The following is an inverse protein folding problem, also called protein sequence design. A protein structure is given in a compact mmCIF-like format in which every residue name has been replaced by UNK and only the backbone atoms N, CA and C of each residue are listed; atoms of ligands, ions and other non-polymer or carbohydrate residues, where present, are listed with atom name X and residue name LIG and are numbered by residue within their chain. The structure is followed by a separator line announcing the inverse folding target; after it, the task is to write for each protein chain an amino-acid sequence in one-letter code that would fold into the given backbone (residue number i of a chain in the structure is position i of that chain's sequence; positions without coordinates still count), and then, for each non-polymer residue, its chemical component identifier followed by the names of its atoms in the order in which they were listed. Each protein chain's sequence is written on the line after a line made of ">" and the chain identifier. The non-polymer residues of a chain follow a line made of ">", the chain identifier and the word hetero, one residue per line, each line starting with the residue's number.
data_IF_905493666585
#
_entry.id   IF_905493666585
#
_cell.length_a   1.000
_cell.length_b   1.000
_cell.length_c   1.000
_cell.angle_alpha   90.00
_cell.angle_beta   90.00
_cell.angle_gamma   90.00
#
_symmetry.space_group_name_H-M   'P 1'
#
loop_
_entity.id
_entity.type
_entity.pdbx_description
1 polymer ?
#
# COMPACT_ATOMS: atom_id res chain seq x y z
N UNK A 1 20.16 7.99 -11.43
CA UNK A 1 19.40 7.70 -11.55
C UNK A 1 18.47 7.76 -10.28
N UNK A 2 17.71 8.35 -10.55
CA UNK A 2 16.89 8.56 -9.07
C UNK A 2 15.99 7.30 -8.98
N UNK A 3 16.18 7.41 -7.03
CA UNK A 3 16.52 6.78 -6.17
C UNK A 3 14.73 6.33 -6.50
N UNK A 4 14.42 4.95 -6.52
CA UNK A 4 13.72 3.73 -6.43
C UNK A 4 12.50 3.63 -4.89
N UNK A 5 12.12 3.82 -4.53
CA UNK A 5 11.43 3.82 -3.70
C UNK A 5 10.02 2.36 -3.20
N UNK A 6 10.00 1.70 -2.03
CA UNK A 6 9.19 0.52 -1.67
C UNK A 6 7.97 1.36 -1.07
N UNK A 7 6.37 0.99 -1.70
CA UNK A 7 5.83 1.02 -1.03
C UNK A 7 4.70 0.06 -0.63
N UNK A 8 4.20 -0.14 0.57
CA UNK A 8 3.16 -0.88 0.66
C UNK A 8 2.08 -0.20 0.37
N UNK A 9 1.27 -0.60 -0.06
CA UNK A 9 -0.11 0.36 -0.40
C UNK A 9 -0.98 -0.55 0.50
N UNK A 10 -1.67 -0.53 1.68
CA UNK A 10 -2.40 -1.62 2.26
C UNK A 10 -3.54 -1.17 2.74
N UNK A 11 -4.83 -1.86 2.70
CA UNK A 11 -6.05 -1.30 3.23
C UNK A 11 -6.42 -0.28 4.18
N UNK A 12 -5.80 -0.52 5.17
CA UNK A 12 -6.38 0.59 6.32
C UNK A 12 -4.39 1.54 6.49
N UNK A 13 -3.50 1.06 6.71
CA UNK A 13 -2.46 1.52 6.21
C UNK A 13 -1.61 1.12 5.42
N UNK A 14 -0.74 2.94 5.15
CA UNK A 14 0.50 2.54 3.95
C UNK A 14 1.73 2.47 4.27
N UNK A 15 2.48 2.08 4.16
CA UNK A 15 4.36 2.74 4.37
C UNK A 15 5.35 2.86 3.51
N UNK A 16 5.96 3.85 3.18
CA UNK A 16 7.25 3.64 2.50
C UNK A 16 8.61 3.80 2.81
N UNK A 17 9.36 3.11 2.24
CA UNK A 17 10.85 2.81 2.44
C UNK A 17 11.63 2.86 1.17
N UNK A 18 12.82 3.01 1.75
CA UNK A 18 13.82 3.49 0.81
C UNK A 18 15.43 2.84 0.74
N UNK A 19 15.96 2.67 0.17
CA UNK A 19 17.48 1.68 0.02
C UNK A 19 18.43 3.52 0.72
N UNK A 20 19.00 3.00 2.00
CA UNK A 20 20.19 3.55 2.31
C UNK A 20 21.41 2.62 2.34
N UNK A 21 22.65 2.66 1.58
CA UNK A 21 24.06 2.08 1.94
C UNK A 21 23.89 0.68 1.72
N UNK A 22 22.81 0.12 1.09
CA UNK A 22 22.07 -1.21 1.12
C UNK A 22 21.00 -1.67 1.81
N UNK A 23 20.85 -0.87 2.97
CA UNK A 23 19.83 -1.43 3.90
C UNK A 23 18.11 -0.53 3.79
N UNK A 24 17.59 -1.56 3.93
CA UNK A 24 16.22 -0.59 3.77
C UNK A 24 15.61 0.26 4.90
N UNK A 25 15.39 1.19 4.78
CA UNK A 25 14.59 2.15 6.23
C UNK A 25 13.69 2.40 5.96
N UNK A 26 12.74 2.45 6.69
CA UNK A 26 11.31 2.75 6.99
C UNK A 26 11.12 4.64 7.11
N UNK A 27 10.07 5.05 6.25
CA UNK A 27 10.85 6.58 5.78
C UNK A 27 9.34 6.96 7.05
N UNK A 28 9.36 7.53 7.82
CA UNK A 28 8.65 8.18 9.12
C UNK A 28 7.82 9.64 7.99
N UNK A 29 5.96 9.81 8.05
CA UNK A 29 5.30 10.55 7.57
C UNK A 29 5.67 11.90 8.17
N UNK A 30 4.87 12.95 7.49
CA UNK A 30 4.64 14.57 7.87
C UNK A 30 4.27 14.68 9.58
N UNK A 31 3.53 13.01 9.74
CA UNK A 31 3.02 13.29 11.19
C UNK A 31 3.75 12.72 12.23
N UNK A 32 5.23 12.18 11.55
CA UNK A 32 6.20 11.48 12.84
C UNK A 32 6.06 10.00 12.49
N UNK A 33 4.92 9.13 12.45
CA UNK A 33 4.41 8.32 12.25
C UNK A 33 5.24 7.19 10.94
N UNK A 34 5.94 5.93 11.30
CA UNK A 34 6.42 5.29 10.27
C UNK A 34 5.09 4.45 9.02
N UNK A 35 3.60 4.69 9.66
CA UNK A 35 2.61 4.41 9.26
C UNK A 35 1.59 5.38 8.78
N UNK A 36 0.90 5.15 7.02
CA UNK A 36 0.46 6.27 7.21
C UNK A 36 -1.41 5.41 6.94
N UNK A 37 -2.30 6.04 7.44
CA UNK A 37 -3.51 5.54 7.51
C UNK A 37 -3.87 5.88 5.79
N UNK A 38 -4.48 4.72 5.20
CA UNK A 38 -4.93 4.80 4.12
C UNK A 38 -6.88 5.11 3.95
N UNK A 39 -6.31 6.77 4.43
CA UNK A 39 -7.98 7.49 4.76
C UNK A 39 -7.42 8.72 3.72
N UNK A 40 -8.40 8.70 2.69
CA UNK A 40 -8.55 10.38 2.18
C UNK A 40 -9.99 11.00 2.43
N UNK A 41 -9.87 11.94 2.96
CA UNK A 41 -10.79 12.97 3.22
C UNK A 41 -11.30 14.17 2.23
N UNK A 42 -12.10 14.60 2.02
CA UNK A 42 -12.41 16.05 1.42
C UNK A 42 -13.12 16.81 2.44
N UNK A 43 -12.01 18.17 2.89
CA UNK A 43 -12.81 19.06 3.69
C UNK A 43 -13.75 19.86 3.02
N UNK A 44 -14.89 20.60 3.38
CA UNK A 44 -16.06 21.59 3.05
C UNK A 44 -15.37 22.61 2.16
N UNK A 45 -13.81 23.31 2.69
CA UNK A 45 -12.78 24.23 1.87
C UNK A 45 -12.59 23.80 0.72
N UNK A 46 -12.75 22.51 -0.12
CA UNK A 46 -12.00 22.02 -0.90
C UNK A 46 -10.65 21.24 -0.78
N UNK A 47 -10.23 21.04 0.80
CA UNK A 47 -8.80 20.99 0.93
C UNK A 47 -9.10 19.25 0.49
N UNK A 48 -7.93 18.67 0.26
CA UNK A 48 -8.01 17.49 0.32
C UNK A 48 -7.09 16.59 1.63
N UNK A 49 -7.78 15.69 2.70
CA UNK A 49 -6.71 15.30 3.70
C UNK A 49 -6.41 14.05 3.33
N UNK A 50 -5.10 13.52 3.77
CA UNK A 50 -5.03 12.02 3.33
C UNK A 50 -4.08 11.68 5.16
N UNK A 51 -4.21 10.82 4.81
CA UNK A 51 -3.38 10.03 6.39
C UNK A 51 -4.31 10.07 7.44
N UNK A 52 -3.07 10.61 8.84
CA UNK A 52 -3.83 10.98 10.39
C UNK A 52 -4.57 12.24 10.18
N UNK A 53 -4.77 13.50 9.24
CA UNK A 53 -5.43 14.52 9.09
C UNK A 53 -6.90 13.44 8.83
N UNK A 54 -6.97 13.00 7.96
CA UNK A 54 -8.23 12.43 7.45
C UNK A 54 -8.98 11.60 8.59
N UNK A 55 -8.13 10.54 8.77
CA UNK A 55 -8.70 9.93 9.75
C UNK A 55 -9.35 10.83 10.91
N UNK A 56 -8.71 11.43 11.72
CA UNK A 56 -9.24 12.65 12.61
C UNK A 56 -10.48 12.83 12.49
N UNK A 57 -10.88 13.81 11.27
CA UNK A 57 -12.19 14.13 11.14
C UNK A 57 -13.21 13.23 10.52
N UNK A 58 -12.67 11.82 10.58
CA UNK A 58 -13.61 10.69 9.68
C UNK A 58 -15.25 10.69 10.71
N UNK A 59 -15.70 10.70 11.81
CA UNK A 59 -16.69 10.72 12.27
C UNK A 59 -17.65 12.09 11.92
N UNK A 60 -16.77 13.25 11.81
CA UNK A 60 -17.49 14.58 11.72
C UNK A 60 -18.19 14.80 10.34
N UNK A 61 -17.23 14.19 8.96
CA UNK A 61 -17.55 14.35 7.74
C UNK A 61 -17.30 12.60 7.14
N UNK A 62 -18.22 11.90 7.30
CA UNK A 62 -18.53 10.57 6.94
C UNK A 62 -18.94 10.26 5.72
N UNK A 63 -19.58 11.21 4.85
CA UNK A 63 -20.09 11.32 3.80
C UNK A 63 -18.54 11.55 2.38
N UNK A 64 -17.64 12.13 2.95
CA UNK A 64 -16.83 12.64 2.01
C UNK A 64 -15.07 12.23 2.67
N UNK A 65 -15.67 11.00 3.59
CA UNK A 65 -14.20 10.46 3.99
C UNK A 65 -13.89 9.00 3.52
N UNK A 66 -13.28 8.91 2.56
CA UNK A 66 -12.99 6.85 2.36
C UNK A 66 -12.12 6.56 2.84
N UNK A 67 -12.28 5.30 3.23
CA UNK A 67 -11.66 4.56 3.73
C UNK A 67 -11.74 2.99 3.44
N UNK A 68 -10.80 2.11 3.27
CA UNK A 68 -10.75 1.13 2.34
C UNK A 68 -10.97 0.87 1.44
N UNK A 69 -10.41 1.73 0.53
CA UNK A 69 -10.63 1.87 -0.92
C UNK A 69 -10.11 0.59 -1.35
N UNK A 70 -8.90 0.08 -0.80
CA UNK A 70 -8.37 -0.95 -1.83
C UNK A 70 -9.32 -2.30 -1.72
N UNK A 71 -10.68 -2.42 -1.32
CA UNK A 71 -11.43 -3.59 -1.36
C UNK A 71 -12.11 -3.29 -2.79
N UNK A 72 -11.96 -2.26 -3.43
CA UNK A 72 -12.76 -1.71 -4.62
C UNK A 72 -11.70 -1.43 -5.77
N UNK A 73 -10.53 -1.82 -5.51
CA UNK A 73 -9.46 -1.71 -6.90
C UNK A 73 -9.86 -2.85 -7.61
N UNK A 74 -9.67 -2.62 -9.02
CA UNK A 74 -9.99 -3.42 -10.42
C UNK A 74 -11.86 -3.50 -10.45
N UNK A 75 -12.29 -2.25 -9.84
CA UNK A 75 -13.70 -2.67 -10.08
C UNK A 75 -14.45 -1.14 -10.59
N UNK A 76 -15.26 -0.88 -10.93
CA UNK A 76 -16.25 0.19 -11.48
C UNK A 76 -16.68 1.25 -10.39
N UNK A 77 -16.38 0.79 -9.06
CA UNK A 77 -16.57 1.11 -7.80
C UNK A 77 -16.08 2.73 -8.17
N UNK A 78 -17.04 3.60 -7.72
CA UNK A 78 -16.71 5.11 -7.61
C UNK A 78 -17.47 5.95 -6.56
N UNK A 79 -16.67 7.40 -5.96
CA UNK A 79 -17.44 8.42 -5.56
C UNK A 79 -17.52 9.50 -6.20
N UNK A 80 -19.20 10.23 -5.59
CA UNK A 80 -18.82 11.45 -6.33
C UNK A 80 -18.75 12.82 -5.18
N UNK A 81 -17.96 13.26 -5.39
CA UNK A 81 -17.05 14.70 -4.32
C UNK A 81 -17.78 15.90 -5.36
N UNK A 82 -18.90 16.85 -4.65
CA UNK A 82 -18.68 18.33 -5.12
C UNK A 82 -18.85 18.32 -6.62
N UNK A 83 -19.97 17.44 -7.35
CA UNK A 83 -19.84 17.11 -8.81
C UNK A 83 -19.02 16.27 -9.60
N UNK A 84 -18.06 15.78 -9.05
CA UNK A 84 -16.79 15.02 -9.79
C UNK A 84 -16.72 13.44 -9.13
N UNK A 85 -17.15 13.10 -9.82
CA UNK A 85 -16.79 11.20 -9.44
C UNK A 85 -15.14 11.33 -9.72
N UNK A 86 -14.94 10.14 -8.67
CA UNK A 86 -13.39 9.57 -7.93
C UNK A 86 -13.46 8.12 -8.29
N UNK A 87 -12.52 7.67 -9.15
CA UNK A 87 -11.94 6.17 -8.70
C UNK A 87 -11.54 5.73 -8.27
N UNK A 88 -11.65 4.55 -7.53
CA UNK A 88 -11.06 3.56 -6.55
C UNK A 88 -9.11 3.90 -7.26
N UNK A 89 -8.73 4.16 -8.07
CA UNK A 89 -6.82 4.13 -8.53
C UNK A 89 -7.23 6.25 -8.06
N UNK A 90 -7.72 6.70 -8.37
CA UNK A 90 -7.71 7.91 -8.17
C UNK A 90 -7.82 8.25 -6.53
N UNK A 91 -8.40 8.04 -5.77
CA UNK A 91 -8.26 7.75 -4.13
C UNK A 91 -6.85 7.30 -3.83
N UNK A 92 -6.35 6.12 -4.28
CA UNK A 92 -5.23 5.15 -3.54
C UNK A 92 -3.95 6.44 -4.41
N UNK A 93 -4.28 7.03 -5.52
CA UNK A 93 -3.34 8.12 -5.89
C UNK A 93 -3.03 9.04 -4.67
N UNK A 94 -3.67 9.36 -4.35
CA UNK A 94 -3.43 10.57 -3.14
C UNK A 94 -3.31 10.28 -2.34
N UNK A 95 -2.93 8.70 -1.93
CA UNK A 95 -2.46 8.02 -0.52
C UNK A 95 -1.08 7.95 -0.96
N UNK A 96 -0.66 7.52 -2.52
CA UNK A 96 0.81 7.55 -3.12
C UNK A 96 1.25 8.71 -3.13
N UNK A 97 0.50 9.85 -3.69
CA UNK A 97 1.27 10.97 -3.48
C UNK A 97 1.56 11.51 -2.47
N UNK A 98 0.96 11.57 -1.09
CA UNK A 98 1.31 11.57 0.38
C UNK A 98 2.89 10.72 0.64
N UNK A 99 2.48 9.85 0.45
CA UNK A 99 3.77 8.91 0.62
C UNK A 99 5.38 9.15 0.30
N UNK A 100 4.81 9.19 -1.48
CA UNK A 100 5.81 10.04 -2.23
C UNK A 100 6.19 11.28 -1.81
N UNK A 101 5.54 12.49 -1.56
CA UNK A 101 5.80 14.08 -0.74
C UNK A 101 7.37 13.55 0.49
N UNK A 102 6.29 12.70 1.28
CA UNK A 102 7.09 12.39 3.04
C UNK A 102 8.23 11.94 2.38
N UNK A 103 8.81 10.78 1.50
CA UNK A 103 9.99 10.02 1.21
C UNK A 103 10.30 11.45 0.50
N UNK A 104 10.30 12.17 -0.76
CA UNK A 104 11.16 13.31 -1.29
C UNK A 104 11.24 14.17 -0.19
N UNK A 105 10.53 14.55 1.03
CA UNK A 105 11.22 15.33 2.57
C UNK A 105 11.76 14.68 3.01
N UNK A 106 12.19 13.79 3.46
CA UNK A 106 13.38 12.42 3.77
C UNK A 106 14.87 11.94 3.23
N UNK A 107 14.17 12.52 1.77
CA UNK A 107 15.63 12.39 0.74
C UNK A 107 15.95 13.78 0.68
N UNK A 108 15.16 14.55 0.50
CA UNK A 108 15.81 16.23 -0.10
C UNK A 108 15.96 15.97 -2.04
N UNK A 109 15.52 14.77 -2.10
CA UNK A 109 15.77 14.80 -3.77
C UNK A 109 13.54 14.36 -3.93
N UNK A 110 13.40 14.95 -5.70
CA UNK A 110 12.51 14.21 -6.43
C UNK A 110 12.58 12.85 -6.69
N UNK A 111 11.33 12.15 -6.39
CA UNK A 111 11.03 10.62 -6.43
C UNK A 111 9.96 10.56 -7.59
N UNK A 112 10.63 9.46 -8.94
CA UNK A 112 9.80 9.42 -9.89
C UNK A 112 9.37 7.72 -9.97
N UNK A 113 10.27 6.67 -9.53
CA UNK A 113 10.37 5.37 -9.40
C UNK A 113 9.87 4.47 -7.89
N UNK A 114 8.61 3.79 -8.60
CA UNK A 114 8.52 2.68 -7.16
C UNK A 114 8.17 1.85 -7.64
N UNK A 115 7.96 0.59 -6.85
CA UNK A 115 7.69 -0.61 -6.39
C UNK A 115 6.61 -0.85 -5.53
N UNK A 116 5.60 -1.28 -5.84
CA UNK A 116 4.21 -1.20 -4.91
C UNK A 116 3.40 -2.39 -5.04
N UNK A 117 3.65 -3.03 -3.63
CA UNK A 117 2.39 -4.14 -2.89
C UNK A 117 1.42 -4.15 -3.88
N UNK A 118 0.96 -5.41 -3.81
CA UNK A 118 -0.38 -6.14 -3.42
C UNK A 118 -0.64 -7.59 -2.86
N UNK A 119 -1.62 -7.96 -2.59
CA UNK A 119 -2.23 -8.90 -2.14
C UNK A 119 -1.95 -10.29 -3.34
N UNK A 120 -1.41 -11.06 -2.84
CA UNK A 120 -1.01 -12.60 -3.62
C UNK A 120 -2.21 -13.07 -4.85
N UNK A 121 -3.28 -12.82 -3.90
CA UNK A 121 -4.81 -13.11 -4.80
C UNK A 121 -5.39 -12.10 -5.95
N UNK A 122 -4.70 -10.76 -5.42
CA UNK A 122 -5.05 -10.13 -6.68
C UNK A 122 -4.88 -10.18 -8.09
N UNK A 123 -6.16 -10.03 -8.59
CA UNK A 123 -6.40 -10.72 -10.19
C UNK A 123 -5.59 -9.31 -11.20
N UNK A 124 -5.68 -9.77 -12.54
CA UNK A 124 -5.08 -8.44 -13.41
C UNK A 124 -5.81 -7.20 -13.46
N UNK A 125 -7.09 -7.49 -13.55
CA UNK A 125 -7.59 -5.86 -13.56
C UNK A 125 -7.28 -5.04 -11.92
N UNK A 126 -7.35 -5.77 -10.63
CA UNK A 126 -6.63 -5.02 -9.92
C UNK A 126 -5.09 -4.66 -9.35
N UNK A 127 -4.22 -5.23 -9.89
CA UNK A 127 -3.03 -5.14 -10.70
C UNK A 127 -2.64 -4.04 -11.44
N UNK A 128 -3.48 -4.35 -12.25
CA UNK A 128 -3.44 -2.96 -13.69
C UNK A 128 -4.21 -1.70 -12.53
N UNK A 129 -5.29 -1.74 -12.26
CA UNK A 129 -5.53 -0.60 -10.98
C UNK A 129 -4.66 0.07 -10.13
N UNK A 130 -3.70 -0.79 -9.17
CA UNK A 130 -2.77 -0.93 -8.66
C UNK A 130 -1.65 0.38 -9.40
N UNK A 131 -1.21 -0.23 -10.34
CA UNK A 131 -0.39 0.51 -11.39
C UNK A 131 -1.18 1.95 -11.59
N UNK A 132 -1.82 1.78 -12.38
CA UNK A 132 -2.43 3.08 -12.57
C UNK A 132 -3.10 4.49 -11.17
N UNK A 133 -3.18 3.49 -10.14
CA UNK A 133 -3.12 4.57 -9.03
C UNK A 133 -1.39 5.16 -9.26
N UNK A 134 -0.52 4.24 -9.12
CA UNK A 134 0.74 4.75 -9.10
C UNK A 134 1.05 5.98 -10.20
N UNK A 135 0.35 5.65 -11.26
CA UNK A 135 0.60 6.70 -12.25
C UNK A 135 0.49 8.34 -12.11
N UNK A 136 -0.90 7.78 -11.95
CA UNK A 136 -1.96 9.25 -11.26
C UNK A 136 -1.06 9.91 -10.31
N UNK A 137 -0.41 8.94 -9.36
CA UNK A 137 0.23 9.62 -8.14
C UNK A 137 1.86 10.62 -8.90
N UNK A 138 2.27 10.46 -10.02
CA UNK A 138 3.33 10.77 -10.37
C UNK A 138 4.62 9.71 -10.56
N UNK A 139 4.21 8.30 -10.08
CA UNK A 139 5.27 7.26 -10.09
C UNK A 139 5.06 6.86 -11.73
N UNK A 140 6.45 6.36 -11.72
CA UNK A 140 7.14 5.38 -12.43
C UNK A 140 6.54 3.78 -11.62
N UNK A 141 6.05 3.17 -12.15
CA UNK A 141 5.59 1.70 -11.03
C UNK A 141 6.20 0.95 -11.91
N UNK A 142 7.74 0.35 -11.35
CA UNK A 142 8.60 -0.46 -12.17
C UNK A 142 8.01 -2.13 -11.52
N UNK A 143 8.06 -2.27 -10.48
CA UNK A 143 7.16 -3.65 -10.62
C UNK A 143 6.05 -3.10 -9.60
N UNK A 144 5.13 -4.30 -9.81
CA UNK A 144 3.90 -4.93 -8.47
C UNK A 144 4.56 -5.84 -8.21
N UNK A 145 4.74 -5.86 -6.70
CA UNK A 145 5.33 -7.38 -6.35
C UNK A 145 4.13 -7.70 -5.29
N UNK A 146 4.07 -9.20 -4.82
CA UNK A 146 2.78 -9.73 -3.84
C UNK A 146 3.44 -9.26 -2.28
N UNK A 147 2.74 -9.01 -1.57
CA UNK A 147 3.06 -8.80 -0.32
C UNK A 147 3.48 -10.10 0.52
N UNK A 148 3.31 -11.32 0.38
CA UNK A 148 3.92 -12.16 1.04
C UNK A 148 5.77 -12.42 0.73
N UNK A 149 5.47 -12.32 -1.11
CA UNK A 149 6.57 -12.15 -1.46
C UNK A 149 7.94 -11.07 -0.71
N UNK A 150 6.97 -9.88 -0.59
CA UNK A 150 7.84 -8.84 -0.15
C UNK A 150 8.33 -9.03 1.47
N UNK A 151 7.43 -9.51 1.88
CA UNK A 151 7.38 -10.35 3.60
C UNK A 151 8.67 -11.00 3.72
N UNK A 152 8.74 -12.04 2.78
CA UNK A 152 9.96 -12.77 2.63
C UNK A 152 11.22 -12.25 1.97
N UNK A 153 11.36 -11.15 1.36
CA UNK A 153 12.57 -10.68 0.64
C UNK A 153 13.19 -10.30 2.68
N UNK A 154 12.41 -9.30 2.92
CA UNK A 154 12.28 -8.67 3.60
C UNK A 154 13.22 -9.66 4.97
N UNK A 155 12.37 -10.57 5.41
CA UNK A 155 12.71 -11.90 6.22
C UNK A 155 14.15 -12.75 5.64
N UNK A 156 14.10 -12.75 4.80
CA UNK A 156 15.58 -13.20 3.59
C UNK A 156 16.80 -12.30 4.04
N UNK A 157 16.90 -11.26 3.82
CA UNK A 157 17.89 -10.22 4.01
C UNK A 157 19.37 -10.36 5.01
N UNK A 158 18.43 -10.74 5.81
CA UNK A 158 19.83 -10.83 7.07
C UNK A 158 19.98 -12.45 7.46
N UNK A 159 19.08 -13.37 6.73
CA UNK A 159 19.41 -15.09 7.09
C UNK A 159 20.30 -15.45 6.34
N UNK A 160 21.33 -15.18 5.74
CA UNK A 160 22.21 -15.49 4.79
C UNK A 160 22.09 -16.85 3.84
N UNK A 161 22.47 -17.36 2.87
CA UNK A 161 22.18 -18.31 1.83
C UNK A 161 21.61 -19.59 2.47
N UNK A 162 20.91 -19.64 3.66
CA UNK A 162 20.54 -21.18 4.09
C UNK A 162 19.05 -21.19 3.62
N UNK A 163 18.87 -22.03 3.00
CA UNK A 163 17.91 -22.88 2.31
C UNK A 163 16.65 -23.15 3.04
N UNK A 164 15.66 -22.26 3.41
CA UNK A 164 14.23 -22.37 3.83
C UNK A 164 12.87 -22.46 3.25
N UNK A 165 12.41 -22.97 3.64
CA UNK A 165 10.73 -23.31 3.53
C UNK A 165 10.20 -22.38 4.60
N UNK A 166 9.33 -21.14 4.12
CA UNK A 166 8.51 -20.85 5.19
C UNK A 166 6.96 -20.55 4.90
N UNK A 167 6.18 -19.88 5.63
CA UNK A 167 4.75 -19.91 5.43
C UNK A 167 4.45 -18.59 6.12
N UNK A 168 4.37 -17.36 4.74
CA UNK A 168 3.72 -15.80 5.32
C UNK A 168 2.05 -16.08 5.48
N UNK A 169 1.94 -15.75 6.89
CA UNK A 169 0.74 -15.42 7.01
C UNK A 169 0.22 -13.75 7.14
N UNK A 170 -0.42 -13.78 6.09
CA UNK A 170 -0.73 -11.96 6.36
C UNK A 170 -2.24 -11.35 6.33
N UNK A 171 -2.73 -11.33 7.77
CA UNK A 171 -3.79 -11.03 8.06
C UNK A 171 -3.96 -9.63 8.13
N UNK A 172 -4.22 -8.67 7.02
CA UNK A 172 -4.67 -7.19 7.36
C UNK A 172 -6.06 -6.67 7.61
N UNK A 173 -6.19 -5.30 7.37
CA UNK A 173 -7.58 -4.50 7.93
C UNK A 173 -8.44 -5.17 6.67
N UNK A 174 -8.07 -5.45 5.38
CA UNK A 174 -8.92 -6.00 4.47
C UNK A 174 -9.11 -6.84 3.93
N UNK A 175 -7.70 -8.09 3.77
CA UNK A 175 -7.58 -9.12 3.36
C UNK A 175 -6.21 -10.08 3.77
N UNK A 176 -6.83 -11.11 3.56
CA UNK A 176 -5.87 -12.35 4.23
C UNK A 176 -5.08 -13.12 3.60
N UNK A 177 -4.34 -13.18 3.15
CA UNK A 177 -2.88 -13.80 2.50
C UNK A 177 -2.13 -15.16 3.55
N UNK A 178 -2.21 -16.25 2.48
CA UNK A 178 -0.99 -17.58 3.24
C UNK A 178 -0.59 -17.92 1.93
N UNK A 179 1.13 -17.55 2.36
CA UNK A 179 1.86 -18.52 1.30
C UNK A 179 2.77 -18.81 1.55
N UNK A 180 3.13 -20.05 0.80
CA UNK A 180 4.33 -21.23 1.30
C UNK A 180 5.10 -20.50 0.18
N UNK A 181 6.38 -20.49 1.30
CA UNK A 181 7.74 -19.86 -0.23
C UNK A 181 8.78 -20.47 0.34
N UNK A 182 9.55 -20.57 -0.56
CA UNK A 182 11.07 -21.39 -0.15
C UNK A 182 11.78 -20.55 -0.56
N UNK A 183 12.59 -20.03 0.26
CA UNK A 183 14.16 -18.93 -0.12
C UNK A 183 15.46 -20.15 -0.01
N UNK A 184 16.59 -19.07 -0.65
CA UNK A 184 17.61 -19.86 -1.22
C UNK A 184 18.40 -19.41 -2.12
N UNK A 185 19.68 -19.02 -1.85
CA UNK A 185 20.41 -18.98 -2.66
C UNK A 185 19.96 -17.05 -3.50
N UNK A 186 19.28 -16.26 -2.50
CA UNK A 186 19.08 -15.10 -2.87
C UNK A 186 17.58 -15.10 -3.47
N UNK A 187 17.25 -16.43 -4.19
CA UNK A 187 15.71 -16.57 -4.94
C UNK A 187 14.54 -16.96 -3.96
N UNK A 188 13.65 -16.53 -3.95
CA UNK A 188 12.61 -16.51 -3.21
C UNK A 188 11.23 -17.06 -4.48
N UNK A 189 11.33 -18.66 -4.19
CA UNK A 189 9.78 -18.99 -4.86
C UNK A 189 8.84 -19.25 -4.15
N UNK A 190 7.55 -18.68 -4.71
CA UNK A 190 6.20 -19.06 -3.95
C UNK A 190 5.67 -20.22 -4.93
N UNK A 191 5.79 -21.31 -3.71
CA UNK A 191 5.41 -22.52 -4.08
C UNK A 191 3.55 -23.22 -3.87
N UNK A 192 2.94 -22.46 -3.11
CA UNK A 192 1.37 -22.13 -3.39
C UNK A 192 0.98 -20.49 -2.46
N UNK A 193 -0.02 -20.12 -2.47
CA UNK A 193 -0.70 -19.19 -2.07
C UNK A 193 -2.27 -19.17 -2.09
N UNK A 194 -3.00 -18.94 -0.97
CA UNK A 194 -4.57 -18.55 -0.84
C UNK A 194 -4.73 -17.86 -0.01
N UNK A 195 -6.33 -17.39 0.11
CA UNK A 195 -6.66 -16.28 0.86
C UNK A 195 -7.77 -16.06 0.78
N UNK A 196 -8.40 -14.94 1.25
CA UNK A 196 -9.81 -14.18 1.41
C UNK A 196 -9.08 -12.58 1.11
N UNK A 197 -9.92 -12.12 -0.49
CA UNK A 197 -9.29 -10.82 -0.37
C UNK A 197 -11.11 -9.59 0.21
N UNK A 198 -11.56 -10.14 0.92
CA UNK A 198 -12.89 -9.24 1.62
C UNK A 198 -12.79 -10.26 2.99
N UNK A 199 -11.48 -10.56 3.76
CA UNK A 199 -10.96 -11.05 5.15
C UNK A 199 -10.45 -10.29 5.88
N UNK A 200 -10.72 -9.50 7.19
CA UNK A 200 -9.52 -8.51 7.32
C UNK A 200 -10.54 -7.96 8.21
N UNK A 201 -9.16 -7.26 9.71
CA UNK A 201 -9.48 -6.81 10.61
C UNK A 201 -10.87 -5.80 10.69
N UNK A 202 -11.16 -4.90 9.48
CA UNK A 202 -12.16 -4.63 9.75
C UNK A 202 -13.90 -5.83 9.67
N UNK A 203 -13.76 -6.26 9.15
CA UNK A 203 -14.95 -7.63 9.65
C UNK A 203 -14.77 -8.08 10.99
N UNK A 204 -14.01 -7.70 11.60
CA UNK A 204 -14.08 -8.01 13.48
C UNK A 204 -14.20 -6.32 13.89
N UNK A 205 -14.22 -5.54 13.50
CA UNK A 205 -14.62 -4.08 13.53
C UNK A 205 -16.56 -3.86 13.66
N UNK A 206 -16.46 -4.47 12.86
CA UNK A 206 -17.94 -4.37 12.42
C UNK A 206 -18.89 -5.54 13.29
N UNK A 207 -18.00 -6.49 14.13
CA UNK A 207 -18.61 -7.64 14.51
C UNK A 207 -19.05 -6.96 15.98
N UNK A 208 -18.18 -5.95 16.20
CA UNK A 208 -18.11 -5.66 18.10
C UNK A 208 -19.52 -4.27 17.98
#
# INVERSE_FOLDING_TARGET
>A
MARAVGIDLGTTNSVVAVLEGGDPVVVANSEGSRTTPSVVAFARNGEVLVGQPAKNQAVTNVDRTIRSVKRHMGTDWSVEIDGKDYTAQEISARTLQKLKRDAESYLGEDIVDAVITVPAYFNDAQRQATKEAGQIAGLNVLRIVNEPTAAALAYGLDKGNKEQTILVFDLGGGTFDVSLLEIGDGVVEVRTTSGDNHLGGDDWDDRI
#
